data_IF_339984081769
#
_entry.id   IF_339984081769
#
_cell.length_a   1.000
_cell.length_b   1.000
_cell.length_c   1.000
_cell.angle_alpha   90.00
_cell.angle_beta   90.00
_cell.angle_gamma   90.00
#
_symmetry.space_group_name_H-M   'P 1'
#
loop_
_entity.id
_entity.type
_entity.pdbx_description
1 polymer ?
#
# COMPACT_ATOMS: atom_id res chain seq x y z
N UNK A 1 41.24 -35.34 -18.65
CA UNK A 1 40.86 -34.12 -18.30
C UNK A 1 39.40 -33.71 -18.84
N UNK A 2 38.08 -34.26 -18.00
CA UNK A 2 36.90 -33.98 -18.42
C UNK A 2 36.32 -32.61 -17.08
N UNK A 3 36.34 -31.49 -17.88
CA UNK A 3 35.70 -30.50 -16.78
C UNK A 3 33.95 -30.84 -17.32
N UNK A 4 33.82 -30.87 -15.76
CA UNK A 4 32.65 -30.88 -15.51
C UNK A 4 32.04 -29.41 -14.80
N UNK A 5 30.83 -28.96 -16.34
CA UNK A 5 30.04 -27.91 -16.11
C UNK A 5 29.17 -28.00 -14.97
N UNK A 6 29.31 -27.20 -13.86
CA UNK A 6 28.10 -27.75 -13.14
C UNK A 6 27.18 -26.73 -13.17
N UNK A 7 26.04 -27.25 -13.84
CA UNK A 7 24.73 -26.11 -13.90
C UNK A 7 24.17 -25.77 -12.59
N UNK A 8 24.03 -24.28 -12.50
CA UNK A 8 23.51 -23.88 -11.38
C UNK A 8 21.71 -24.53 -11.34
N UNK A 9 22.04 -24.62 -10.15
CA UNK A 9 20.66 -25.65 -9.92
C UNK A 9 19.78 -24.79 -9.82
N UNK A 10 18.60 -24.54 -10.76
CA UNK A 10 16.89 -23.88 -10.38
C UNK A 10 16.98 -24.05 -8.93
N UNK A 11 16.43 -22.28 -8.56
CA UNK A 11 15.85 -22.25 -7.36
C UNK A 11 14.17 -22.77 -7.57
N UNK A 12 14.34 -23.72 -6.65
CA UNK A 12 12.67 -24.44 -6.20
C UNK A 12 11.98 -22.84 -6.01
N UNK A 13 10.51 -22.76 -7.39
CA UNK A 13 9.97 -21.60 -7.20
C UNK A 13 8.53 -21.58 -5.82
N UNK A 14 8.64 -22.68 -5.13
CA UNK A 14 8.04 -22.89 -4.02
C UNK A 14 8.32 -22.75 -2.65
N UNK A 15 9.82 -22.71 -2.63
CA UNK A 15 10.44 -22.30 -1.48
C UNK A 15 9.98 -20.59 -0.76
N UNK A 16 9.89 -20.91 0.17
CA UNK A 16 9.31 -19.80 1.17
C UNK A 16 9.68 -18.75 1.49
N UNK A 17 11.03 -18.37 0.79
CA UNK A 17 12.24 -17.43 1.11
C UNK A 17 12.18 -16.49 -0.83
N UNK A 18 11.70 -17.12 -1.42
CA UNK A 18 11.62 -16.64 -2.96
C UNK A 18 10.26 -15.97 -3.11
N UNK A 19 10.38 -14.71 -3.97
CA UNK A 19 8.91 -14.27 -4.31
C UNK A 19 9.30 -13.33 -5.43
N UNK A 20 8.04 -12.60 -6.09
CA UNK A 20 7.80 -12.76 -7.42
C UNK A 20 8.25 -10.80 -6.96
N UNK A 21 9.17 -10.40 -8.17
CA UNK A 21 8.96 -8.54 -7.96
C UNK A 21 9.75 -8.36 -9.55
N UNK A 22 8.12 -8.13 -9.86
CA UNK A 22 7.73 -8.43 -11.67
C UNK A 22 8.22 -9.18 -12.92
N UNK A 23 9.09 -9.22 -13.55
CA UNK A 23 9.92 -11.10 -14.03
C UNK A 23 11.15 -11.45 -13.46
N UNK A 24 11.41 -11.25 -12.07
CA UNK A 24 12.43 -11.80 -11.24
C UNK A 24 11.86 -12.43 -9.88
N UNK A 25 12.22 -13.59 -9.90
CA UNK A 25 12.28 -14.29 -7.98
C UNK A 25 13.33 -13.31 -7.69
N UNK A 26 13.01 -12.88 -6.49
CA UNK A 26 13.85 -12.24 -5.67
C UNK A 26 13.99 -13.16 -4.44
N UNK A 27 14.85 -12.98 -3.22
CA UNK A 27 14.52 -13.19 -1.52
C UNK A 27 13.55 -12.31 -0.94
N UNK A 28 12.57 -12.64 -0.31
CA UNK A 28 12.02 -12.23 0.51
C UNK A 28 11.99 -10.72 1.14
N UNK A 29 13.13 -10.48 1.52
CA UNK A 29 14.40 -9.56 2.58
C UNK A 29 14.62 -8.62 1.39
N UNK A 30 15.30 -9.01 0.30
CA UNK A 30 15.28 -8.05 -1.11
C UNK A 30 14.23 -6.88 -1.59
N UNK A 31 13.04 -7.38 -1.62
CA UNK A 31 11.79 -7.13 -2.21
C UNK A 31 11.32 -6.08 -1.52
N UNK A 32 11.61 -5.80 -0.03
CA UNK A 32 10.89 -4.49 0.60
C UNK A 32 11.66 -3.55 0.35
N UNK A 33 13.29 -4.02 0.18
CA UNK A 33 14.53 -2.60 0.23
C UNK A 33 14.35 -2.13 -1.40
N UNK A 34 14.06 -2.75 -2.46
CA UNK A 34 13.79 -2.65 -3.53
C UNK A 34 12.73 -2.00 -4.03
N UNK A 35 11.48 -2.22 -3.58
CA UNK A 35 10.62 -1.66 -3.71
C UNK A 35 10.64 -0.19 -2.90
N UNK A 36 11.20 -0.31 -2.11
CA UNK A 36 11.44 1.11 -1.30
C UNK A 36 12.29 1.79 -1.63
N UNK A 37 13.43 1.86 -2.67
CA UNK A 37 14.10 2.83 -3.36
C UNK A 37 13.59 3.12 -4.48
N UNK A 38 13.20 2.10 -5.24
CA UNK A 38 12.06 2.57 -6.60
C UNK A 38 10.77 3.33 -6.15
N UNK A 39 10.02 3.48 -5.19
CA UNK A 39 9.47 4.82 -4.57
C UNK A 39 9.98 5.77 -3.69
N UNK A 40 11.62 5.71 -3.27
CA UNK A 40 11.78 6.79 -2.78
C UNK A 40 12.07 7.82 -4.29
N UNK A 41 12.74 7.22 -5.21
CA UNK A 41 13.37 7.88 -6.46
C UNK A 41 12.02 8.72 -7.29
N UNK A 42 11.14 8.06 -6.56
CA UNK A 42 9.61 8.93 -7.70
C UNK A 42 8.53 9.24 -6.98
N UNK A 43 8.56 9.24 -5.38
CA UNK A 43 8.07 9.81 -4.73
C UNK A 43 7.36 11.34 -4.87
N UNK A 44 8.45 12.18 -5.49
CA UNK A 44 7.82 13.65 -5.66
C UNK A 44 7.18 13.40 -7.19
N UNK A 45 6.87 12.42 -7.99
CA UNK A 45 6.49 12.41 -9.47
C UNK A 45 5.93 11.66 -9.48
N UNK A 46 5.39 10.59 -8.62
CA UNK A 46 4.57 9.58 -8.29
C UNK A 46 3.00 9.86 -9.58
N UNK A 47 2.72 10.59 -8.54
CA UNK A 47 1.27 11.21 -9.45
C UNK A 47 0.86 11.56 -10.56
N UNK A 48 2.35 12.28 -10.86
CA UNK A 48 2.57 12.77 -12.74
C UNK A 48 2.77 11.85 -13.49
N UNK A 49 3.98 10.78 -12.92
CA UNK A 49 3.69 9.78 -13.76
C UNK A 49 2.74 8.77 -13.83
N UNK A 50 1.98 8.50 -12.99
CA UNK A 50 0.33 7.70 -13.10
C UNK A 50 -0.14 8.30 -13.94
N UNK A 51 -0.18 9.83 -13.76
CA UNK A 51 -1.23 10.64 -15.04
C UNK A 51 -1.06 10.14 -16.31
N UNK A 52 0.26 10.41 -16.32
CA UNK A 52 0.66 10.34 -18.05
C UNK A 52 0.86 8.67 -18.02
N UNK A 53 0.87 7.43 -17.37
CA UNK A 53 1.15 6.43 -18.17
C UNK A 53 -0.38 6.13 -18.48
N UNK A 54 -1.41 6.25 -17.42
CA UNK A 54 -2.84 5.77 -17.75
C UNK A 54 -3.89 7.17 -18.09
N UNK A 55 -3.09 8.15 -18.96
CA UNK A 55 -4.11 9.26 -19.52
C UNK A 55 -5.41 9.72 -19.05
N UNK A 56 -5.07 9.65 -17.66
CA UNK A 56 -5.80 9.97 -16.24
C UNK A 56 -6.95 9.53 -16.06
N UNK A 57 -6.98 8.04 -16.63
CA UNK A 57 -8.03 7.14 -16.16
C UNK A 57 -7.95 6.68 -14.53
N UNK A 58 -7.00 6.41 -14.07
CA UNK A 58 -6.90 6.17 -13.11
C UNK A 58 -7.36 7.29 -11.77
N UNK A 59 -7.87 8.17 -12.42
CA UNK A 59 -8.56 9.11 -11.37
C UNK A 59 -9.80 8.84 -11.70
N UNK A 60 -10.22 8.17 -12.39
CA UNK A 60 -11.99 7.69 -12.99
C UNK A 60 -11.78 6.45 -11.58
N UNK A 61 -10.96 5.76 -12.11
CA UNK A 61 -11.07 4.57 -10.89
C UNK A 61 -10.72 4.66 -9.48
N UNK A 62 -10.26 5.45 -8.89
CA UNK A 62 -9.99 5.92 -7.23
C UNK A 62 -11.41 6.40 -7.29
N UNK A 63 -12.05 7.23 -7.97
CA UNK A 63 -13.26 7.81 -7.80
C UNK A 63 -14.36 6.45 -7.69
N UNK A 64 -14.33 5.86 -8.52
CA UNK A 64 -15.36 4.41 -8.65
C UNK A 64 -14.91 3.83 -7.51
N UNK A 65 -13.35 3.74 -6.83
CA UNK A 65 -13.07 3.07 -5.70
C UNK A 65 -13.49 4.07 -4.54
N UNK A 66 -13.26 4.51 -4.65
CA UNK A 66 -13.93 5.34 -3.08
C UNK A 66 -15.83 4.96 -3.38
N UNK A 67 -16.41 5.25 -4.35
CA UNK A 67 -18.45 5.26 -4.42
C UNK A 67 -18.24 3.53 -3.70
N UNK A 68 -17.28 1.98 -3.90
CA UNK A 68 -17.61 1.19 -3.70
C UNK A 68 -17.23 1.32 -2.21
N UNK A 69 -16.25 1.74 -1.44
CA UNK A 69 -16.08 1.81 -0.22
C UNK A 69 -17.15 2.42 0.44
N UNK A 70 -17.68 3.58 -0.02
CA UNK A 70 -18.51 4.04 0.62
C UNK A 70 -18.19 4.82 2.43
N UNK A 71 -17.53 5.60 1.89
CA UNK A 71 -17.04 6.19 3.44
C UNK A 71 -18.40 7.03 4.07
N UNK A 72 -17.65 7.18 5.03
CA UNK A 72 -19.22 7.50 5.92
C UNK A 72 -18.82 8.56 6.93
N UNK A 73 -19.57 9.86 7.15
CA UNK A 73 -18.55 10.58 8.23
C UNK A 73 -18.78 10.03 9.73
N UNK A 74 -17.61 10.12 10.09
CA UNK A 74 -17.51 9.55 11.78
C UNK A 74 -16.79 7.96 11.73
N UNK A 75 -17.07 7.56 10.55
CA UNK A 75 -16.16 6.04 10.67
C UNK A 75 -14.53 6.42 10.51
N UNK A 76 -13.81 5.63 11.43
CA UNK A 76 -12.18 5.42 11.17
C UNK A 76 -11.79 4.68 9.60
N UNK A 77 -11.49 4.70 9.10
CA UNK A 77 -10.82 4.26 7.90
C UNK A 77 -9.10 3.86 7.86
N UNK A 78 -8.62 2.89 7.69
CA UNK A 78 -7.07 2.82 7.71
C UNK A 78 -6.90 2.53 6.13
N UNK A 79 -6.45 3.18 5.47
CA UNK A 79 -5.71 3.28 4.10
C UNK A 79 -4.35 2.56 3.92
N UNK A 80 -3.77 1.69 3.47
CA UNK A 80 -2.91 0.54 3.86
C UNK A 80 -1.80 0.99 2.58
N UNK A 81 -0.71 1.01 2.56
CA UNK A 81 -0.05 1.55 1.27
C UNK A 81 -0.90 2.15 0.83
N UNK A 82 -1.24 3.66 1.24
CA UNK A 82 -1.94 4.20 0.69
C UNK A 82 -1.37 6.07 0.16
N UNK A 83 0.53 5.78 0.32
CA UNK A 83 1.43 6.68 -0.08
C UNK A 83 0.88 8.16 -0.08
N UNK A 84 1.51 8.76 -1.28
CA UNK A 84 0.70 9.94 -0.83
C UNK A 84 -0.59 10.30 -0.59
N UNK A 85 -1.37 9.72 -0.18
CA UNK A 85 -2.70 10.13 0.63
C UNK A 85 -4.00 10.25 -0.41
N UNK A 86 -4.03 9.99 -1.90
CA UNK A 86 -4.80 10.35 -2.84
C UNK A 86 -6.15 9.83 -3.16
N UNK A 87 -6.14 8.48 -2.79
CA UNK A 87 -7.80 7.86 -2.07
C UNK A 87 -8.12 8.06 -1.00
N UNK A 88 -7.23 8.29 0.30
CA UNK A 88 -7.62 8.71 1.83
C UNK A 88 -8.14 10.18 1.47
N UNK A 89 -7.57 10.95 0.72
CA UNK A 89 -8.53 12.56 0.65
C UNK A 89 -9.65 12.31 -0.01
N UNK A 90 -9.86 11.43 -0.85
CA UNK A 90 -11.46 11.31 -1.57
C UNK A 90 -11.98 10.91 -0.54
N UNK A 91 -11.87 10.13 0.51
CA UNK A 91 -12.44 9.21 1.86
C UNK A 91 -12.69 10.26 3.06
N UNK A 92 -11.57 11.41 3.04
CA UNK A 92 -11.75 12.42 3.82
C UNK A 92 -12.50 13.56 3.93
N UNK A 93 -13.31 13.95 2.40
CA UNK A 93 -13.74 14.55 1.64
C UNK A 93 -15.39 14.44 2.15
N UNK A 94 -15.34 13.04 2.53
CA UNK A 94 -17.07 12.61 2.60
C UNK A 94 -17.08 12.83 3.96
N UNK A 95 -15.86 12.62 5.13
CA UNK A 95 -16.69 13.28 6.82
C UNK A 95 -15.99 11.94 7.13
N UNK A 96 -14.92 10.96 6.54
CA UNK A 96 -14.35 9.83 7.16
C UNK A 96 -13.43 10.14 7.96
N UNK A 97 -12.87 9.88 8.97
CA UNK A 97 -11.21 10.22 9.68
C UNK A 97 -10.53 8.84 9.14
N UNK A 98 -9.29 9.38 8.57
CA UNK A 98 -8.74 8.14 7.07
C UNK A 98 -7.54 8.27 7.91
N UNK A 99 -6.85 7.38 8.62
CA UNK A 99 -5.49 6.56 8.86
C UNK A 99 -4.74 6.79 7.39
N UNK A 100 -3.75 7.01 6.80
CA UNK A 100 -3.04 6.74 5.89
C UNK A 100 -1.28 5.76 6.46
N UNK A 101 -1.37 4.77 6.25
CA UNK A 101 -0.57 4.02 6.56
C UNK A 101 0.56 3.35 5.16
N UNK A 102 1.98 3.53 5.43
CA UNK A 102 2.99 3.13 4.55
C UNK A 102 4.11 2.82 4.84
N UNK A 103 4.52 1.78 3.84
CA UNK A 103 5.78 1.55 4.59
C UNK A 103 7.38 2.41 4.57
N UNK A 104 6.97 3.31 3.22
CA UNK A 104 7.51 4.33 2.84
C UNK A 104 7.51 5.97 3.37
N UNK A 105 8.19 6.34 4.45
CA UNK A 105 7.78 7.53 4.97
C UNK A 105 8.34 8.70 4.04
N UNK A 106 8.92 8.83 2.85
CA UNK A 106 8.63 9.67 2.46
C UNK A 106 7.60 9.80 1.37
N UNK A 107 7.11 8.87 0.99
CA UNK A 107 5.45 9.16 0.59
C UNK A 107 4.43 9.55 1.52
N UNK A 108 4.39 9.19 2.42
CA UNK A 108 3.73 9.93 3.51
C UNK A 108 4.32 11.35 4.15
N UNK A 109 5.67 11.64 3.81
CA UNK A 109 5.34 13.18 3.65
C UNK A 109 5.40 13.88 2.83
N UNK A 110 5.46 13.42 1.56
CA UNK A 110 4.99 14.06 0.47
C UNK A 110 3.34 14.07 0.51
N UNK A 111 2.86 13.20 0.88
CA UNK A 111 1.37 13.07 1.21
C UNK A 111 0.70 14.75 2.70
N UNK A 112 1.82 14.47 3.35
CA UNK A 112 1.38 15.62 4.43
C UNK A 112 1.24 16.93 4.23
N UNK A 113 2.51 17.10 2.99
CA UNK A 113 2.02 18.09 2.29
C UNK A 113 1.20 18.76 1.28
N UNK A 114 0.96 17.81 1.29
CA UNK A 114 -0.03 17.88 0.15
C UNK A 114 -1.28 18.20 0.45
N UNK A 115 -1.54 17.43 1.96
CA UNK A 115 -2.81 17.41 2.73
C UNK A 115 -2.91 19.20 2.92
N UNK A 116 -2.13 20.05 3.67
CA UNK A 116 -1.49 20.83 4.22
C UNK A 116 -1.76 22.04 3.59
N UNK A 117 -1.52 22.06 2.01
CA UNK A 117 -1.31 22.90 0.53
C UNK A 117 -3.31 22.66 0.62
N UNK A 118 -3.80 21.83 0.72
CA UNK A 118 -5.34 21.53 0.52
C UNK A 118 -6.25 21.33 1.32
N UNK A 119 -5.59 21.84 2.32
CA UNK A 119 -6.46 22.10 4.10
C UNK A 119 -7.21 21.14 3.84
N UNK A 120 -6.80 19.71 3.59
CA UNK A 120 -7.96 18.12 4.33
C UNK A 120 -7.78 18.07 5.89
N UNK A 121 -8.76 17.98 6.16
CA UNK A 121 -9.39 17.25 7.32
C UNK A 121 -9.49 16.26 7.47
N UNK A 122 -9.57 15.54 9.23
CA UNK A 122 -9.53 14.29 8.88
C UNK A 122 -8.10 13.12 9.07
N UNK A 123 -7.36 13.28 8.79
CA UNK A 123 -6.26 12.95 8.70
C UNK A 123 -5.44 13.16 9.51
N UNK A 124 -4.46 11.29 9.43
CA UNK A 124 -3.61 10.38 10.28
C UNK A 124 -2.77 10.04 9.65
N UNK A 125 -1.39 9.69 10.25
CA UNK A 125 -0.48 9.60 9.07
C UNK A 125 0.38 8.62 10.05
N UNK A 126 1.00 7.05 9.56
CA UNK A 126 1.30 6.13 10.17
C UNK A 126 2.52 5.58 9.11
N UNK A 127 4.08 4.89 9.41
CA UNK A 127 5.13 4.55 9.11
C UNK A 127 4.77 3.02 9.36
N UNK A 128 3.74 1.91 8.75
CA UNK A 128 3.58 0.76 9.25
C UNK A 128 4.09 -0.43 7.84
N UNK A 129 4.02 -1.46 8.10
CA UNK A 129 4.35 -2.56 7.57
C UNK A 129 2.64 -3.41 7.07
N UNK A 130 2.36 -3.47 5.92
CA UNK A 130 1.06 -3.94 6.31
C UNK A 130 0.46 -5.62 6.76
N UNK A 131 2.06 -6.15 6.91
CA UNK A 131 2.10 -7.99 7.13
C UNK A 131 1.97 -7.92 8.99
N UNK A 132 2.32 -6.37 9.59
CA UNK A 132 2.75 -6.24 11.06
C UNK A 132 2.26 -4.91 11.41
N UNK A 133 0.75 -4.43 11.61
CA UNK A 133 0.06 -3.10 11.80
C UNK A 133 0.47 -3.06 13.40
N UNK A 134 0.70 -2.31 13.97
CA UNK A 134 0.93 -1.36 15.20
C UNK A 134 -0.65 -1.57 16.08
N UNK A 135 -1.90 -1.01 14.52
CA UNK A 135 -3.06 -0.97 14.96
C UNK A 135 -3.39 -1.40 16.18
N UNK A 136 -4.31 -1.27 17.49
CA UNK A 136 -5.70 -2.60 17.83
C UNK A 136 -5.93 -3.30 17.31
N UNK A 137 -6.42 -4.24 17.37
CA UNK A 137 -7.55 -5.32 17.16
C UNK A 137 -9.22 -4.45 17.40
N UNK A 138 -9.81 -4.87 16.12
CA UNK A 138 -11.30 -4.16 15.94
C UNK A 138 -11.00 -2.33 16.19
N UNK A 139 -10.14 -1.52 15.32
CA UNK A 139 -9.93 -0.75 15.77
C UNK A 139 -10.65 0.61 14.35
N UNK A 140 -10.83 0.05 13.25
CA UNK A 140 -11.17 0.45 11.99
C UNK A 140 -12.51 -0.06 11.64
N UNK A 141 -13.62 0.89 10.96
CA UNK A 141 -14.82 0.69 10.26
C UNK A 141 -14.51 0.06 9.02
N UNK A 142 -13.49 0.33 8.21
CA UNK A 142 -13.37 -0.12 6.92
C UNK A 142 -11.43 0.04 7.04
N UNK A 143 -10.93 -0.83 6.05
CA UNK A 143 -9.90 -1.00 5.47
C UNK A 143 -9.54 -0.99 4.02
N UNK A 144 -8.85 -0.50 3.50
CA UNK A 144 -8.97 -0.40 2.21
C UNK A 144 -7.22 -0.73 1.97
N UNK A 145 -6.91 -1.12 0.82
CA UNK A 145 -5.50 -1.71 -0.15
C UNK A 145 -5.65 -1.15 -1.99
N UNK A 146 -5.41 -0.62 -2.07
CA UNK A 146 -5.34 -0.29 -3.36
C UNK A 146 -4.22 -1.16 -4.30
N UNK A 147 -3.58 -0.65 -4.87
CA UNK A 147 -2.62 -1.11 -5.71
C UNK A 147 -1.64 -1.91 -5.00
N UNK A 148 -1.17 -1.63 -3.71
CA UNK A 148 0.10 -2.10 -2.58
C UNK A 148 -0.19 -2.93 -2.57
N UNK A 149 -1.25 -4.07 -2.55
CA UNK A 149 -1.29 -5.09 -2.51
C UNK A 149 -0.20 -5.76 -2.78
N UNK A 150 -0.40 -5.69 -4.51
CA UNK A 150 0.90 -6.27 -5.17
C UNK A 150 2.46 -6.49 -4.92
N UNK A 151 2.64 -5.25 -3.92
CA UNK A 151 3.80 -5.36 -3.07
C UNK A 151 4.06 -5.69 -1.55
N UNK A 152 2.95 -6.47 -1.33
CA UNK A 152 3.27 -7.00 -0.15
C UNK A 152 4.25 -8.88 -0.17
N UNK A 153 4.79 -8.95 0.32
CA UNK A 153 5.54 -9.79 0.62
C UNK A 153 4.72 -11.07 0.90
N UNK A 154 4.07 -11.25 2.16
CA UNK A 154 3.45 -12.11 3.04
C UNK A 154 2.00 -11.87 2.69
N UNK A 155 1.18 -11.69 1.65
CA UNK A 155 -0.23 -11.31 1.44
C UNK A 155 -1.13 -12.24 1.90
N UNK A 156 -1.06 -13.72 3.07
CA UNK A 156 -1.77 -14.30 4.18
C UNK A 156 -1.85 -12.94 5.51
N UNK A 157 -0.27 -12.58 5.87
CA UNK A 157 -0.02 -11.94 6.64
C UNK A 157 -0.74 -10.72 6.74
N UNK A 158 -0.82 -9.89 5.76
CA UNK A 158 -1.36 -8.63 5.57
C UNK A 158 -3.13 -8.85 5.68
N UNK A 159 -3.53 -9.91 4.94
CA UNK A 159 -4.57 -10.05 4.93
C UNK A 159 -5.45 -10.88 6.89
N UNK A 160 -4.65 -11.52 7.48
CA UNK A 160 -5.04 -11.53 8.73
C UNK A 160 -4.83 -10.18 9.64
N UNK A 161 -3.54 -8.84 9.36
CA UNK A 161 -3.63 -8.04 9.78
C UNK A 161 -4.70 -7.37 9.83
N UNK A 162 -5.42 -7.18 8.25
CA UNK A 162 -6.77 -6.45 7.80
C UNK A 162 -7.77 -6.53 8.41
N UNK A 163 -7.89 -7.98 8.46
CA UNK A 163 -9.10 -9.15 9.83
C UNK A 163 -8.88 -8.31 11.15
N UNK A 164 -7.77 -8.44 11.71
CA UNK A 164 -7.48 -8.61 12.67
C UNK A 164 -7.68 -6.82 13.87
N UNK A 165 -7.51 -6.03 12.86
CA UNK A 165 -7.83 -4.54 13.00
C UNK A 165 -9.03 -3.83 12.63
N UNK A 166 -9.99 -4.50 11.64
CA UNK A 166 -11.10 -4.29 11.58
C UNK A 166 -12.45 -4.91 12.90
N UNK A 167 -13.49 -3.30 13.00
CA UNK A 167 -14.36 -4.10 13.61
C UNK A 167 -15.19 -5.04 12.77
N UNK A 168 -15.75 -5.67 13.80
CA UNK A 168 -16.88 -6.75 13.25
C UNK A 168 -18.23 -6.31 12.52
N UNK A 169 -18.16 -6.66 11.31
CA UNK A 169 -18.84 -5.80 10.32
C UNK A 169 -18.46 -4.96 9.66
N UNK A 170 -16.87 -4.70 9.96
CA UNK A 170 -15.94 -3.69 8.89
C UNK A 170 -16.09 -4.16 7.68
N UNK A 171 -15.76 -3.32 6.74
CA UNK A 171 -15.33 -3.47 5.71
C UNK A 171 -14.03 -3.36 4.67
N UNK A 172 -13.34 -4.67 4.28
CA UNK A 172 -12.17 -4.48 3.46
C UNK A 172 -12.43 -4.49 1.81
#
# INVERSE_FOLDING_TARGET
MTDSLVSPAASDPDSPDVVSFGYQDIKAEEKAARVGEVFRNVASKYDLMNDAMSAGMHRLWKNRFVNLVRPRAGERILDVAGGTGDIAFRMAKRGASVTISDINPAMLDVGKERADKKKIQGLSWAVENAEELSFPDNSFDAYTIAFGIRNVTHIQKALGEAHRVLKRGGRF
#
